data_IF_863370162529
#
_entry.id   IF_863370162529
#
_cell.length_a   1.000
_cell.length_b   1.000
_cell.length_c   1.000
_cell.angle_alpha   90.00
_cell.angle_beta   90.00
_cell.angle_gamma   90.00
#
_symmetry.space_group_name_H-M   'P 1'
#
loop_
_entity.id
_entity.type
_entity.pdbx_description
1 polymer ?
#
# COMPACT_ATOMS: atom_id res chain seq x y z
N UNK A 1 8.36 -18.31 -25.16
CA UNK A 1 8.25 -17.03 -24.17
C UNK A 1 7.39 -16.91 -23.11
N UNK A 2 8.48 -16.26 -21.57
CA UNK A 2 7.94 -16.58 -21.05
C UNK A 2 6.53 -16.13 -20.61
N UNK A 3 5.35 -16.02 -20.36
CA UNK A 3 4.44 -15.48 -19.93
C UNK A 3 4.68 -14.83 -18.40
N UNK A 4 4.54 -13.26 -19.01
CA UNK A 4 4.57 -12.56 -17.61
C UNK A 4 3.27 -12.64 -16.75
N UNK A 5 3.39 -13.35 -15.47
CA UNK A 5 2.11 -13.30 -14.86
C UNK A 5 1.73 -11.87 -14.65
N UNK A 6 0.54 -11.78 -14.84
CA UNK A 6 0.16 -10.43 -14.60
C UNK A 6 -0.07 -10.34 -13.55
N UNK A 7 0.72 -8.73 -12.90
CA UNK A 7 0.81 -8.09 -11.91
C UNK A 7 -0.88 -7.97 -10.83
N UNK A 8 -1.81 -8.49 -11.37
CA UNK A 8 -3.04 -8.98 -11.05
C UNK A 8 -2.79 -10.38 -10.42
N UNK A 9 -2.63 -10.88 -10.69
CA UNK A 9 -2.46 -12.59 -10.55
C UNK A 9 -1.50 -12.89 -8.67
N UNK A 10 -0.40 -11.52 -8.92
CA UNK A 10 0.33 -11.54 -7.53
C UNK A 10 0.07 -10.72 -6.37
N UNK A 11 -1.41 -9.67 -6.38
CA UNK A 11 -1.29 -9.04 -4.89
C UNK A 11 -2.37 -10.04 -4.29
N UNK A 12 -3.12 -10.59 -5.29
CA UNK A 12 -3.93 -11.88 -4.28
C UNK A 12 -2.75 -12.61 -3.29
N UNK A 13 -1.72 -12.95 -3.68
CA UNK A 13 -0.81 -13.66 -2.77
C UNK A 13 -0.16 -12.51 -1.85
N UNK A 14 -0.15 -12.01 -2.08
CA UNK A 14 0.67 -10.29 -1.17
C UNK A 14 -0.66 -10.24 -0.03
N UNK A 15 0.30 -10.19 1.65
CA UNK A 15 -0.70 -9.72 2.43
C UNK A 15 -0.30 -8.39 3.04
N UNK A 16 -0.70 -7.32 3.12
CA UNK A 16 -0.32 -6.15 4.36
C UNK A 16 -0.38 -6.23 5.56
N UNK A 17 0.42 -5.93 6.04
CA UNK A 17 0.63 -5.44 7.29
C UNK A 17 0.41 -4.26 8.22
N UNK A 18 0.58 -3.14 7.36
CA UNK A 18 0.58 -1.68 8.37
C UNK A 18 -0.11 -1.09 7.06
N UNK A 19 -0.57 -0.12 8.01
CA UNK A 19 -1.54 1.12 7.59
C UNK A 19 -0.97 2.60 8.20
N UNK A 20 -0.69 3.40 7.25
CA UNK A 20 -0.40 4.64 7.80
C UNK A 20 -0.90 5.94 6.65
N UNK A 21 -1.91 6.34 7.26
CA UNK A 21 -2.96 7.58 6.77
C UNK A 21 -2.38 8.70 7.17
N UNK A 22 -2.70 10.21 5.93
CA UNK A 22 -2.70 11.51 6.60
C UNK A 22 -4.13 11.94 5.40
N UNK A 23 -5.08 12.44 5.83
CA UNK A 23 -6.22 13.01 5.43
C UNK A 23 -6.84 12.04 4.58
N UNK A 24 -6.61 12.37 2.62
CA UNK A 24 -7.04 11.73 1.80
C UNK A 24 -5.66 10.88 1.63
N UNK A 25 -4.96 10.42 1.91
CA UNK A 25 -3.87 9.27 1.54
C UNK A 25 -3.86 8.44 2.43
N UNK A 26 -3.21 7.46 2.00
CA UNK A 26 -3.13 6.03 2.59
C UNK A 26 -1.91 5.48 1.87
N UNK A 27 -0.97 4.40 3.15
CA UNK A 27 -0.03 3.78 2.61
C UNK A 27 -0.04 2.94 3.14
N UNK A 28 -0.25 1.32 2.18
CA UNK A 28 -0.58 0.13 3.15
C UNK A 28 1.05 -0.76 2.85
N UNK A 29 1.72 -0.85 4.19
CA UNK A 29 2.83 -1.79 4.15
C UNK A 29 2.13 -3.42 3.34
N UNK A 30 3.73 -3.53 2.80
CA UNK A 30 3.01 -5.32 2.78
C UNK A 30 4.93 -5.97 3.22
N UNK A 31 6.14 -5.16 3.05
CA UNK A 31 7.18 -5.93 3.56
C UNK A 31 8.10 -4.74 3.84
N UNK A 32 9.03 -5.15 4.66
CA UNK A 32 9.91 -4.08 4.58
C UNK A 32 11.37 -4.17 4.24
N UNK A 33 12.24 -3.49 3.27
CA UNK A 33 13.22 -4.00 3.16
C UNK A 33 14.25 -4.35 3.72
N UNK A 34 14.73 -5.97 3.81
CA UNK A 34 16.25 -6.04 5.31
C UNK A 34 17.36 -5.53 4.20
N UNK A 35 17.66 -5.35 3.48
CA UNK A 35 18.94 -4.67 2.71
C UNK A 35 19.21 -3.08 2.96
N UNK A 36 17.69 -2.45 2.34
CA UNK A 36 17.43 -1.03 3.02
C UNK A 36 17.57 -0.50 3.82
N UNK A 37 17.54 -1.08 5.06
CA UNK A 37 17.62 -0.85 6.52
C UNK A 37 16.14 -0.39 7.10
N UNK A 38 15.51 -0.34 8.00
CA UNK A 38 14.44 -0.33 8.33
C UNK A 38 13.33 0.95 7.66
N UNK A 39 13.87 1.96 7.27
CA UNK A 39 13.58 3.18 6.52
C UNK A 39 12.40 2.79 5.11
N UNK A 40 13.37 1.77 4.48
CA UNK A 40 12.34 1.64 2.96
C UNK A 40 11.85 -0.06 3.63
N UNK A 41 10.32 0.55 3.02
CA UNK A 41 9.08 -0.17 2.93
C UNK A 41 8.68 -0.81 1.21
N UNK A 42 8.27 -1.53 0.84
CA UNK A 42 7.15 -1.91 -0.10
C UNK A 42 6.01 -1.76 0.18
N UNK A 43 5.45 -0.79 -0.49
CA UNK A 43 3.84 -0.40 -0.13
C UNK A 43 2.64 -0.29 -1.51
N UNK A 44 2.08 -0.08 -0.80
CA UNK A 44 0.49 0.44 -1.88
C UNK A 44 0.70 1.68 -1.73
N UNK A 45 0.12 2.74 -1.81
CA UNK A 45 0.13 4.26 -2.02
C UNK A 45 -0.35 4.61 -2.97
N UNK A 46 -1.65 5.71 -1.78
CA UNK A 46 -3.00 6.02 -2.92
C UNK A 46 -2.34 7.58 -2.01
N UNK A 47 -2.43 8.92 -3.04
CA UNK A 47 -1.99 10.07 -2.49
C UNK A 47 -3.48 10.76 -2.87
N UNK A 48 -3.54 11.86 -1.91
CA UNK A 48 -5.41 12.44 -2.01
C UNK A 48 -6.11 12.02 -3.32
N UNK A 49 -6.58 10.40 -2.44
CA UNK A 49 -7.67 9.90 -3.18
C UNK A 49 -7.38 9.61 -4.68
N UNK A 50 -6.04 9.95 -5.18
CA UNK A 50 -6.50 9.69 -6.58
C UNK A 50 -6.02 8.27 -6.76
N UNK A 51 -6.65 7.49 -7.04
CA UNK A 51 -6.40 5.86 -7.44
C UNK A 51 -5.68 5.68 -8.73
N UNK A 52 -5.87 6.33 -9.97
CA UNK A 52 -5.20 6.63 -11.15
C UNK A 52 -3.82 6.83 -10.59
N UNK A 53 -3.17 7.93 -10.06
CA UNK A 53 -1.90 7.89 -9.23
C UNK A 53 -1.51 6.78 -8.31
N UNK A 54 -2.45 5.82 -8.23
CA UNK A 54 -1.86 4.89 -7.27
C UNK A 54 -0.80 3.87 -8.02
N UNK A 55 0.00 3.43 -6.46
CA UNK A 55 1.43 2.80 -6.82
C UNK A 55 1.57 1.61 -5.97
N UNK A 56 1.94 0.77 -6.12
CA UNK A 56 2.56 -0.35 -5.53
C UNK A 56 4.22 -0.07 -5.74
N UNK A 57 4.96 -0.07 -4.74
CA UNK A 57 6.52 0.42 -4.57
C UNK A 57 6.97 0.49 -3.76
N UNK A 58 8.29 1.39 -3.90
CA UNK A 58 9.14 0.97 -2.39
C UNK A 58 8.85 2.55 -2.08
N UNK A 59 8.56 2.87 -0.84
CA UNK A 59 8.54 4.44 0.14
C UNK A 59 9.22 4.00 1.55
N UNK A 60 9.60 5.80 1.63
CA UNK A 60 10.23 5.76 2.61
C UNK A 60 9.68 6.05 3.81
N UNK A 61 9.79 5.33 4.66
CA UNK A 61 8.69 5.59 5.96
C UNK A 61 9.22 6.08 7.05
N UNK A 62 10.51 6.98 6.92
CA UNK A 62 10.84 8.23 7.51
C UNK A 62 10.50 9.33 6.88
N UNK A 63 10.09 9.29 5.94
CA UNK A 63 9.51 10.59 4.95
C UNK A 63 8.12 10.54 5.30
N UNK A 64 7.63 9.46 5.66
CA UNK A 64 6.04 9.88 5.57
C UNK A 64 5.68 10.01 7.26
N UNK A 65 6.92 9.58 8.10
CA UNK A 65 6.24 9.77 9.62
C UNK A 65 7.12 11.82 9.64
N UNK A 66 7.94 12.25 8.91
CA UNK A 66 8.55 13.21 8.94
C UNK A 66 7.07 14.64 8.45
N UNK A 67 6.05 13.98 7.11
CA UNK A 67 5.44 14.77 6.85
C UNK A 67 3.86 14.59 7.78
N UNK A 68 3.78 13.82 8.71
CA UNK A 68 3.22 13.36 9.65
C UNK A 68 1.74 12.26 9.58
N UNK A 69 2.10 11.41 8.53
CA UNK A 69 0.81 9.91 8.46
C UNK A 69 1.44 9.29 9.73
N UNK A 70 -0.39 8.86 10.69
CA UNK A 70 0.00 8.04 11.78
C UNK A 70 0.25 6.83 10.91
N UNK A 71 -0.33 5.74 12.23
CA UNK A 71 -0.20 4.76 12.32
C UNK A 71 -1.85 4.53 12.78
N UNK A 72 -2.61 3.33 11.82
CA UNK A 72 -3.71 2.87 11.76
C UNK A 72 -3.76 1.69 13.20
N UNK A 73 -4.07 2.30 14.27
CA UNK A 73 -4.32 0.77 15.02
C UNK A 73 -5.33 -0.18 14.66
N UNK A 74 -6.47 0.13 14.38
CA UNK A 74 -7.55 -0.21 14.10
C UNK A 74 -7.20 -1.57 12.38
N UNK A 75 -5.99 -0.91 11.73
CA UNK A 75 -5.91 -1.82 10.38
C UNK A 75 -5.45 -3.48 11.17
N UNK A 76 -6.26 -4.20 10.72
CA UNK A 76 -5.66 -5.74 10.73
C UNK A 76 -5.15 -6.49 8.96
N UNK A 77 -4.44 -7.30 9.56
CA UNK A 77 -3.62 -7.95 8.17
C UNK A 77 -4.34 -8.37 7.31
N UNK A 78 -4.12 -8.29 6.13
CA UNK A 78 -5.72 -8.70 4.96
C UNK A 78 -4.61 -8.78 3.55
N UNK A 79 -5.65 -9.82 2.23
CA UNK A 79 -5.06 -9.88 1.34
C UNK A 79 -4.74 -8.05 0.40
N UNK A 80 -3.86 -8.03 -0.32
CA UNK A 80 -3.48 -6.53 -0.83
C UNK A 80 -4.95 -6.42 -1.68
N UNK A 81 -5.23 -7.56 -2.50
CA UNK A 81 -6.51 -7.82 -2.90
C UNK A 81 -7.93 -6.57 -2.90
N UNK A 82 -7.96 -7.46 -1.38
CA UNK A 82 -9.04 -7.21 -0.76
C UNK A 82 -8.76 -5.38 -0.41
N UNK A 83 -8.05 -4.91 -0.17
CA UNK A 83 -7.34 -3.16 0.11
C UNK A 83 -8.00 -2.67 -1.31
N UNK A 84 -7.56 -3.09 -2.15
CA UNK A 84 -7.64 -2.66 -3.37
C UNK A 84 -9.14 -2.36 -3.61
N UNK A 85 -9.47 -3.78 -3.44
CA UNK A 85 -11.45 -3.28 -3.63
C UNK A 85 -12.26 -2.40 -2.32
N UNK A 86 -11.38 -2.55 -1.71
CA UNK A 86 -12.49 -1.88 -0.66
C UNK A 86 -11.77 -0.36 -0.81
N UNK A 87 -11.00 0.10 -1.23
CA UNK A 87 -10.89 1.45 -1.79
C UNK A 87 -11.54 1.62 -3.22
N UNK A 88 -11.47 0.96 -3.53
CA UNK A 88 -12.19 0.91 -5.09
C UNK A 88 -13.57 1.60 -4.85
N UNK A 89 -13.77 0.29 -3.69
CA UNK A 89 -15.29 0.59 -3.51
C UNK A 89 -16.03 2.06 -2.68
N UNK A 90 -14.75 2.35 -1.65
CA UNK A 90 -14.77 3.97 -0.74
C UNK A 90 -14.68 5.21 -2.14
N UNK A 91 -13.96 4.60 -2.90
CA UNK A 91 -13.73 6.03 -3.97
C UNK A 91 -14.89 5.83 -5.36
N UNK A 92 -16.08 5.13 -5.05
CA UNK A 92 -16.89 4.85 -6.05
C UNK A 92 -16.61 4.55 -7.93
N UNK A 93 -15.33 3.27 -7.62
CA UNK A 93 -15.26 3.28 -8.72
C UNK A 93 -15.50 1.67 -8.79
N UNK A 94 -16.37 1.15 -9.42
CA UNK A 94 -16.88 -0.30 -9.67
C UNK A 94 -16.07 -0.67 -10.91
#
# INVERSE_FOLDING_TARGET
MPVIGGQEDSDAAQTVYLHYFLGASDVWVLEKDVGGGVEQVFAFALLNADYQMAELGYVDLSELLLLGFELDFHFSPKPLAEVRESVRKRLGLF
#
